data_IF_729230489134
#
_entry.id   IF_729230489134
#
_cell.length_a   1.000
_cell.length_b   1.000
_cell.length_c   1.000
_cell.angle_alpha   90.00
_cell.angle_beta   90.00
_cell.angle_gamma   90.00
#
_symmetry.space_group_name_H-M   'P 1'
#
loop_
_entity.id
_entity.type
_entity.pdbx_description
1 polymer ?
#
# COMPACT_ATOMS: atom_id res chain seq x y z
N UNK A 1 -40.28 -4.41 51.19
CA UNK A 1 -39.56 -5.59 50.17
C UNK A 1 -39.81 -5.17 48.87
N UNK A 2 -39.07 -4.97 47.82
CA UNK A 2 -37.89 -5.06 46.94
C UNK A 2 -37.64 -5.43 45.95
N UNK A 3 -36.89 -4.20 45.22
CA UNK A 3 -36.54 -2.79 45.42
C UNK A 3 -36.36 -1.67 44.08
N UNK A 4 -35.70 -0.65 43.91
CA UNK A 4 -35.21 -0.14 43.23
C UNK A 4 -33.83 0.48 42.60
N UNK A 5 -33.79 -0.50 41.06
CA UNK A 5 -32.32 -0.20 40.60
C UNK A 5 -32.88 0.83 39.53
N UNK A 6 -32.25 2.02 39.74
CA UNK A 6 -30.93 2.58 39.08
C UNK A 6 -30.84 2.99 37.67
N UNK A 7 -30.98 4.18 37.52
CA UNK A 7 -30.64 4.65 36.11
C UNK A 7 -29.51 5.12 35.79
N UNK A 8 -28.99 3.96 35.12
CA UNK A 8 -27.63 3.63 34.32
C UNK A 8 -27.43 4.04 33.19
N UNK A 9 -27.28 5.49 33.15
CA UNK A 9 -26.33 5.98 31.67
C UNK A 9 -25.07 5.68 31.60
N UNK A 10 -25.04 4.46 30.63
CA UNK A 10 -23.28 4.47 29.96
C UNK A 10 -22.96 5.85 28.65
N UNK A 11 -22.24 6.61 28.81
CA UNK A 11 -21.41 6.79 27.29
C UNK A 11 -20.19 6.89 27.37
N UNK A 12 -19.99 5.31 27.11
CA UNK A 12 -18.72 5.13 26.28
C UNK A 12 -18.41 3.83 26.07
N UNK A 13 -18.97 3.51 25.09
CA UNK A 13 -18.20 2.30 23.91
C UNK A 13 -17.31 3.12 22.82
N UNK A 14 -16.00 3.65 22.85
CA UNK A 14 -15.39 3.85 21.58
C UNK A 14 -14.82 3.44 20.96
N UNK A 15 -15.00 2.70 19.91
CA UNK A 15 -14.80 1.90 19.23
C UNK A 15 -14.28 2.08 17.77
N UNK A 16 -13.48 2.36 17.62
CA UNK A 16 -13.29 3.05 16.07
C UNK A 16 -14.28 3.06 15.11
N UNK A 17 -14.35 4.42 15.21
CA UNK A 17 -14.33 5.21 13.73
C UNK A 17 -13.15 5.25 13.01
N UNK A 18 -13.07 4.57 12.22
CA UNK A 18 -12.28 3.81 11.14
C UNK A 18 -11.72 5.32 10.69
N UNK A 19 -10.66 5.28 10.92
CA UNK A 19 -9.29 6.44 10.36
C UNK A 19 -9.65 6.41 8.85
N UNK A 20 -10.45 7.68 8.23
CA UNK A 20 -10.51 7.73 6.93
C UNK A 20 -9.43 7.71 5.80
N UNK A 21 -8.79 6.57 4.93
CA UNK A 21 -7.36 6.74 4.38
C UNK A 21 -7.36 8.01 3.79
N UNK A 22 -5.90 8.10 4.10
CA UNK A 22 -5.54 9.61 3.97
C UNK A 22 -5.00 9.92 2.18
N UNK A 23 -5.22 11.00 1.73
CA UNK A 23 -5.29 10.97 0.46
C UNK A 23 -3.79 10.09 -0.28
N UNK A 24 -4.30 9.29 -1.29
CA UNK A 24 -3.63 8.38 -1.72
C UNK A 24 -2.21 9.19 -2.24
N UNK A 25 -0.98 8.80 -1.46
CA UNK A 25 0.22 9.48 -2.08
C UNK A 25 0.60 9.08 -3.45
N UNK A 26 0.20 8.18 -4.00
CA UNK A 26 0.41 7.44 -5.43
C UNK A 26 -0.95 7.59 -6.07
N UNK A 27 -0.76 8.10 -7.41
CA UNK A 27 0.65 8.21 -8.39
C UNK A 27 1.41 9.51 -7.61
N UNK A 28 2.66 9.21 -7.92
CA UNK A 28 3.85 10.74 -7.96
C UNK A 28 3.16 11.37 -9.12
N UNK A 29 3.14 12.91 -9.33
CA UNK A 29 4.02 13.93 -10.20
C UNK A 29 5.07 13.26 -10.98
N UNK A 30 5.18 13.28 -12.17
CA UNK A 30 6.48 12.74 -12.65
C UNK A 30 7.35 13.89 -13.10
N UNK A 31 8.55 14.03 -11.83
CA UNK A 31 9.24 14.71 -12.32
C UNK A 31 10.66 14.66 -13.57
N UNK A 32 10.71 15.57 -14.53
CA UNK A 32 10.84 15.17 -15.64
C UNK A 32 12.01 13.79 -15.85
N UNK A 33 12.65 13.84 -14.76
CA UNK A 33 13.79 12.70 -14.77
C UNK A 33 13.61 12.28 -13.07
N UNK A 34 13.09 11.20 -12.95
CA UNK A 34 13.18 10.57 -11.47
C UNK A 34 14.34 10.13 -11.14
N UNK A 35 15.54 10.41 -10.50
CA UNK A 35 16.60 9.78 -10.36
C UNK A 35 16.12 8.37 -8.86
N UNK A 36 15.28 8.64 -8.35
CA UNK A 36 14.86 7.43 -7.37
C UNK A 36 14.33 6.05 -7.98
N UNK A 37 13.66 6.03 -9.50
CA UNK A 37 13.41 4.82 -10.45
C UNK A 37 14.16 4.74 -11.13
N UNK A 38 15.14 3.74 -10.57
CA UNK A 38 17.08 3.02 -11.01
C UNK A 38 16.66 1.30 -10.85
N UNK A 39 17.58 0.94 -11.36
CA UNK A 39 17.34 -0.60 -12.01
C UNK A 39 17.77 -1.27 -10.55
N UNK A 40 18.22 -0.46 -9.94
CA UNK A 40 18.74 -0.68 -8.24
C UNK A 40 17.34 -1.44 -7.70
N UNK A 41 15.95 -0.32 -7.68
CA UNK A 41 14.84 -0.52 -7.11
C UNK A 41 13.45 -1.76 -7.43
N UNK A 42 14.29 -1.66 -8.86
CA UNK A 42 13.52 -3.16 -9.49
C UNK A 42 14.04 -4.04 -8.79
N UNK A 43 15.32 -4.55 -9.00
CA UNK A 43 15.74 -5.72 -8.14
C UNK A 43 15.81 -5.74 -6.68
N UNK A 44 15.80 -4.92 -6.03
CA UNK A 44 15.04 -4.82 -4.65
C UNK A 44 13.85 -5.19 -4.59
N UNK A 45 12.87 -4.82 -5.21
CA UNK A 45 11.37 -5.29 -5.11
C UNK A 45 11.65 -6.59 -5.81
N UNK A 46 12.53 -7.28 -6.65
CA UNK A 46 12.30 -8.83 -7.35
C UNK A 46 12.55 -9.40 -6.26
N UNK A 47 14.04 -9.04 -5.51
CA UNK A 47 13.70 -9.73 -3.79
C UNK A 47 12.81 -10.32 -2.80
N UNK A 48 12.69 -8.87 -2.62
CA UNK A 48 11.63 -9.15 -1.57
C UNK A 48 10.08 -9.91 -2.33
N UNK A 49 9.89 -9.65 -3.63
CA UNK A 49 8.93 -10.69 -4.50
C UNK A 49 9.84 -12.47 -3.86
N UNK A 50 10.79 -12.70 -4.23
CA UNK A 50 11.52 -13.66 -4.07
C UNK A 50 11.40 -14.10 -2.55
N UNK A 51 11.62 -13.10 -1.41
CA UNK A 51 11.75 -13.39 -0.02
C UNK A 51 10.22 -13.82 0.52
N UNK A 52 8.77 -13.43 -0.31
CA UNK A 52 7.62 -14.01 -0.31
C UNK A 52 6.97 -14.99 -0.99
N UNK A 53 8.25 -15.60 -1.20
CA UNK A 53 8.03 -17.27 -2.00
C UNK A 53 7.52 -16.68 -3.62
N UNK A 54 7.07 -15.75 -4.23
CA UNK A 54 7.15 -15.66 -5.62
C UNK A 54 8.48 -16.29 -6.30
N UNK A 55 8.69 -16.93 -7.88
CA UNK A 55 9.44 -17.30 -8.34
C UNK A 55 10.79 -15.92 -9.03
N UNK A 56 11.90 -17.07 -8.76
CA UNK A 56 12.93 -15.25 -8.84
C UNK A 56 12.71 -14.90 -10.38
N UNK A 57 13.27 -13.60 -10.42
CA UNK A 57 12.99 -13.06 -11.45
C UNK A 57 14.08 -13.12 -12.19
N UNK A 58 14.00 -14.32 -12.69
CA UNK A 58 15.53 -14.79 -13.77
C UNK A 58 15.83 -14.33 -15.31
N UNK A 59 14.76 -14.23 -15.99
CA UNK A 59 14.56 -13.66 -17.09
C UNK A 59 14.23 -12.13 -17.95
N UNK A 60 14.82 -11.52 -18.50
CA UNK A 60 14.73 -10.34 -19.12
C UNK A 60 13.46 -9.71 -18.94
N UNK A 61 12.34 -10.68 -19.69
CA UNK A 61 11.24 -10.23 -19.93
C UNK A 61 10.58 -10.11 -18.84
N UNK A 62 10.53 -10.61 -17.31
CA UNK A 62 10.10 -10.72 -16.08
C UNK A 62 11.01 -9.44 -15.43
N UNK A 63 12.00 -9.00 -15.48
CA UNK A 63 12.55 -7.93 -14.91
C UNK A 63 11.57 -6.45 -15.55
N UNK A 64 11.72 -6.91 -16.85
CA UNK A 64 11.35 -5.65 -17.97
C UNK A 64 9.44 -5.60 -17.33
N UNK A 65 8.76 -6.31 -17.25
CA UNK A 65 7.33 -6.34 -17.10
C UNK A 65 7.33 -5.81 -14.95
N UNK A 66 7.90 -6.80 -14.51
CA UNK A 66 8.03 -5.64 -13.29
C UNK A 66 8.57 -4.28 -13.21
N UNK A 67 9.11 -4.12 -13.91
CA UNK A 67 9.77 -2.27 -14.18
C UNK A 67 8.55 -1.62 -14.39
N UNK A 68 8.01 -2.03 -15.71
CA UNK A 68 6.44 -0.97 -16.15
C UNK A 68 5.17 -2.08 -14.81
N UNK A 69 5.29 -2.62 -14.23
CA UNK A 69 4.24 -2.59 -13.50
C UNK A 69 4.42 -1.40 -11.89
N UNK A 70 5.98 -1.48 -11.81
CA UNK A 70 5.98 -0.49 -10.57
C UNK A 70 6.06 1.27 -11.03
N UNK A 71 6.50 1.16 -12.31
CA UNK A 71 6.17 2.72 -13.07
C UNK A 71 4.80 2.84 -13.15
N UNK A 72 3.90 2.15 -13.39
CA UNK A 72 2.49 2.47 -13.33
C UNK A 72 2.21 2.80 -12.00
N UNK A 73 2.46 1.87 -11.06
CA UNK A 73 1.83 2.11 -9.94
C UNK A 73 2.47 3.38 -9.25
N UNK A 74 4.04 3.59 -9.30
CA UNK A 74 4.64 4.99 -9.43
C UNK A 74 3.95 6.30 -9.92
N UNK A 75 3.87 6.11 -11.36
CA UNK A 75 3.67 7.41 -11.82
C UNK A 75 2.55 7.56 -12.71
N UNK A 76 0.88 6.59 -12.61
CA UNK A 76 0.30 6.65 -13.67
C UNK A 76 -1.62 6.52 -12.35
N UNK A 77 -2.20 7.35 -12.96
CA UNK A 77 -3.62 7.72 -12.43
C UNK A 77 -4.38 6.40 -12.56
N UNK A 78 -4.51 5.89 -13.67
CA UNK A 78 -5.13 4.69 -13.68
C UNK A 78 -4.54 3.40 -13.60
N UNK A 79 -4.83 2.69 -12.98
CA UNK A 79 -5.24 0.71 -13.08
C UNK A 79 -6.47 0.74 -14.11
N UNK A 80 -6.64 -0.15 -15.24
CA UNK A 80 -7.57 -0.44 -15.68
C UNK A 80 -8.10 -1.87 -14.66
#
# INVERSE_FOLDING_TARGET
>A
MTARPASGSAPADSSSAGTAPGPALYPLTVPGTDTRFSFGLVFDAAKVLEAHGYPPVTAGPDLVNLRQALFRFLYTPEFP
#
